data_IF_191685004980
#
_entry.id   IF_191685004980
#
_cell.length_a   1.000
_cell.length_b   1.000
_cell.length_c   1.000
_cell.angle_alpha   90.00
_cell.angle_beta   90.00
_cell.angle_gamma   90.00
#
_symmetry.space_group_name_H-M   'P 1'
#
loop_
_entity.id
_entity.type
_entity.pdbx_description
1 polymer ?
#
# COMPACT_ATOMS: atom_id res chain seq x y z
N UNK A 1 -4.34 -3.60 12.78
CA UNK A 1 -3.66 -2.33 12.15
C UNK A 1 -3.69 -2.70 11.19
N UNK A 2 -2.80 -3.84 9.98
CA UNK A 2 -2.61 -3.90 8.93
C UNK A 2 -3.41 -4.65 8.17
N UNK A 3 -4.35 -5.55 8.46
CA UNK A 3 -6.26 -5.54 7.79
C UNK A 3 -6.40 -4.77 7.05
N UNK A 4 -6.58 -3.29 7.47
CA UNK A 4 -7.80 -2.48 6.83
C UNK A 4 -6.93 -2.27 5.55
N UNK A 5 -5.33 -1.88 5.83
CA UNK A 5 -4.49 -1.62 4.80
C UNK A 5 -4.41 -2.85 3.30
N UNK A 6 -4.16 -3.56 4.02
CA UNK A 6 -3.96 -5.29 3.16
C UNK A 6 -5.23 -5.38 2.39
N UNK A 7 -6.84 -5.21 2.94
CA UNK A 7 -7.62 -5.31 2.28
C UNK A 7 -7.96 -4.41 1.10
N UNK A 8 -7.49 -3.03 1.79
CA UNK A 8 -7.81 -1.48 0.50
C UNK A 8 -6.84 -1.76 -0.13
N UNK A 9 -5.77 -1.77 0.18
CA UNK A 9 -4.26 -1.31 -1.01
C UNK A 9 -4.56 -3.01 -2.00
N UNK A 10 -4.39 -4.10 -1.46
CA UNK A 10 -4.58 -5.47 -2.52
C UNK A 10 -5.66 -5.34 -3.15
N UNK A 11 -7.06 -5.07 -3.01
CA UNK A 11 -8.14 -5.01 -3.69
C UNK A 11 -8.06 -3.60 -4.93
N UNK A 12 -7.51 -2.88 -4.70
CA UNK A 12 -6.91 -1.90 -5.33
C UNK A 12 -6.38 -1.48 -6.65
N UNK A 13 -4.94 -2.60 -6.19
CA UNK A 13 -4.02 -3.03 -7.18
C UNK A 13 -5.09 -4.13 -7.96
N UNK A 14 -5.46 -4.83 -7.35
CA UNK A 14 -6.13 -6.13 -8.55
C UNK A 14 -6.59 -5.43 -9.05
N UNK A 15 -7.54 -4.66 -9.00
CA UNK A 15 -8.93 -4.07 -9.80
C UNK A 15 -7.94 -3.24 -11.44
N UNK A 16 -7.05 -2.43 -10.63
CA UNK A 16 -6.42 -1.49 -11.82
C UNK A 16 -4.95 -2.88 -12.63
N UNK A 17 -4.58 -3.39 -12.13
CA UNK A 17 -3.70 -4.71 -12.37
C UNK A 17 -4.59 -5.24 -13.56
N UNK A 18 -5.89 -5.99 -13.27
CA UNK A 18 -7.09 -6.49 -14.03
C UNK A 18 -7.06 -5.41 -15.23
N UNK A 19 -7.28 -4.07 -14.83
CA UNK A 19 -7.85 -3.16 -16.19
C UNK A 19 -6.53 -3.13 -16.67
N UNK A 20 -5.67 -2.70 -16.60
CA UNK A 20 -4.28 -3.19 -17.13
C UNK A 20 -3.81 -4.09 -17.83
N UNK A 21 -4.03 -5.21 -17.51
CA UNK A 21 -4.02 -6.51 -18.32
C UNK A 21 -5.50 -6.35 -19.37
N UNK A 22 -6.18 -5.56 -19.40
CA UNK A 22 -7.77 -5.72 -20.59
C UNK A 22 -6.94 -4.96 -21.36
N UNK A 23 -6.47 -3.31 -21.00
CA UNK A 23 -5.73 -3.23 -22.41
C UNK A 23 -4.90 -3.78 -23.20
N UNK A 24 -3.90 -4.32 -22.51
CA UNK A 24 -3.17 -5.42 -23.58
C UNK A 24 -3.66 -5.92 -24.07
N UNK A 25 -4.69 -6.49 -23.97
CA UNK A 25 -5.68 -7.48 -24.99
C UNK A 25 -6.26 -6.21 -26.41
N UNK A 26 -6.42 -5.15 -26.16
CA UNK A 26 -7.38 -4.04 -26.89
C UNK A 26 -8.42 -4.27 -26.56
N UNK A 27 -9.08 -4.41 -27.77
CA UNK A 27 -10.66 -4.63 -28.29
C UNK A 27 -11.45 -5.83 -27.68
N UNK A 28 -9.96 -6.80 -28.05
CA UNK A 28 -10.50 -8.13 -27.94
C UNK A 28 -10.50 -8.44 -26.21
N UNK A 29 -9.96 -7.65 -25.24
CA UNK A 29 -9.91 -8.02 -23.60
C UNK A 29 -11.68 -7.27 -23.09
N UNK A 30 -12.04 -6.37 -23.96
CA UNK A 30 -13.57 -6.02 -23.50
C UNK A 30 -14.58 -7.24 -23.95
N UNK A 31 -14.44 -8.03 -24.49
CA UNK A 31 -15.18 -9.05 -25.16
C UNK A 31 -15.29 -10.33 -24.51
N UNK A 32 -16.39 -10.89 -24.49
CA UNK A 32 -16.50 -12.09 -23.38
C UNK A 32 -15.48 -13.71 -23.84
N UNK A 33 -15.30 -13.52 -24.87
CA UNK A 33 -14.82 -15.07 -25.46
C UNK A 33 -13.74 -15.31 -25.06
N UNK A 34 -12.73 -13.90 -24.92
CA UNK A 34 -11.42 -13.67 -24.05
C UNK A 34 -11.29 -14.21 -22.18
N UNK A 35 -12.32 -13.68 -22.25
CA UNK A 35 -12.50 -14.15 -20.34
C UNK A 35 -11.81 -12.89 -19.18
N UNK A 36 -10.96 -12.06 -19.82
CA UNK A 36 -10.21 -11.05 -19.16
C UNK A 36 -11.38 -9.99 -18.53
N UNK A 37 -12.37 -9.58 -19.34
CA UNK A 37 -13.37 -8.82 -18.73
C UNK A 37 -14.13 -9.16 -17.20
N UNK A 38 -14.41 -10.40 -17.59
CA UNK A 38 -14.83 -10.70 -15.68
C UNK A 38 -13.46 -11.02 -15.11
N UNK A 39 -12.70 -10.73 -15.44
CA UNK A 39 -11.29 -10.45 -14.25
C UNK A 39 -11.61 -9.48 -13.69
N UNK A 40 -11.89 -8.36 -14.48
CA UNK A 40 -11.91 -6.79 -14.23
C UNK A 40 -13.26 -6.33 -13.16
N UNK A 41 -14.21 -7.30 -13.56
CA UNK A 41 -15.52 -7.13 -12.96
C UNK A 41 -15.67 -7.96 -11.46
N UNK A 42 -14.68 -8.92 -11.46
CA UNK A 42 -14.67 -9.81 -10.00
C UNK A 42 -13.38 -9.21 -9.27
N UNK A 43 -12.81 -8.76 -10.32
CA UNK A 43 -11.86 -7.54 -9.04
C UNK A 43 -12.63 -6.22 -8.16
N UNK A 44 -13.18 -5.70 -9.51
CA UNK A 44 -14.05 -4.19 -9.08
C UNK A 44 -15.07 -4.82 -7.74
N UNK A 45 -15.63 -6.16 -7.14
CA UNK A 45 -16.34 -6.41 -5.97
C UNK A 45 -15.75 -6.47 -5.03
N UNK A 46 -14.66 -6.76 -5.14
CA UNK A 46 -13.39 -7.20 -3.67
C UNK A 46 -13.49 -5.81 -3.28
N UNK A 47 -13.63 -4.53 -4.05
CA UNK A 47 -13.14 -3.15 -3.11
C UNK A 47 -14.41 -2.75 -2.76
N UNK A 48 -15.84 -3.12 -2.80
CA UNK A 48 -17.02 -3.13 -2.25
C UNK A 48 -17.20 -3.53 -0.92
N UNK A 49 -17.43 -5.12 -1.40
CA UNK A 49 -17.77 -5.93 -0.02
C UNK A 49 -16.89 -6.07 1.19
N UNK A 50 -17.67 -6.32 2.17
CA UNK A 50 -16.98 -6.55 3.55
C UNK A 50 -16.43 -5.00 4.41
N UNK A 51 -17.08 -4.49 4.03
CA UNK A 51 -16.49 -2.64 4.23
C UNK A 51 -15.73 -2.46 3.10
N UNK A 52 -16.18 -1.10 2.38
CA UNK A 52 -16.18 -0.56 0.81
C UNK A 52 -14.05 0.33 1.19
N UNK A 53 -13.28 0.39 0.51
CA UNK A 53 -11.98 0.84 0.47
C UNK A 53 -11.92 1.89 1.63
N UNK A 54 -12.70 2.71 0.98
CA UNK A 54 -13.25 4.19 2.20
C UNK A 54 -13.42 3.64 3.46
N UNK A 55 -14.39 3.13 4.02
CA UNK A 55 -13.95 2.25 5.36
C UNK A 55 -13.50 1.63 5.56
N UNK A 56 -12.13 0.69 5.30
CA UNK A 56 -11.41 0.62 5.04
C UNK A 56 -10.16 2.08 5.89
N UNK A 57 -10.13 2.90 5.18
CA UNK A 57 -9.81 3.82 5.36
C UNK A 57 -9.50 4.88 6.64
N UNK A 58 -10.56 4.64 6.45
CA UNK A 58 -11.89 5.59 7.89
C UNK A 58 -11.26 4.31 9.34
N UNK A 59 -11.44 3.25 8.91
CA UNK A 59 -11.08 1.93 10.05
C UNK A 59 -9.87 2.34 10.59
N UNK A 60 -8.61 2.30 9.81
CA UNK A 60 -7.48 2.75 10.13
C UNK A 60 -6.79 3.45 11.00
N UNK A 61 -7.29 5.05 10.48
CA UNK A 61 -6.60 6.30 10.92
C UNK A 61 -7.95 6.85 11.84
N UNK A 62 -9.09 6.59 11.80
CA UNK A 62 -9.86 7.06 13.20
C UNK A 62 -10.09 6.35 14.44
N UNK A 63 -10.04 5.00 13.94
CA UNK A 63 -10.19 3.78 15.01
C UNK A 63 -8.80 3.48 15.52
N UNK A 64 -8.30 3.40 14.34
CA UNK A 64 -6.66 2.35 14.49
C UNK A 64 -5.82 3.00 15.31
N UNK A 65 -5.29 4.13 14.86
CA UNK A 65 -4.23 5.03 14.61
C UNK A 65 -4.30 6.13 15.12
N UNK A 66 -5.88 7.07 15.60
CA UNK A 66 -5.56 8.30 15.68
C UNK A 66 -5.94 7.90 17.55
N UNK A 67 -6.82 6.61 17.82
CA UNK A 67 -7.41 6.32 19.06
C UNK A 67 -6.38 5.59 19.98
N UNK A 68 -4.87 5.52 19.69
CA UNK A 68 -3.66 5.38 20.44
C UNK A 68 -2.58 6.88 19.94
N UNK A 69 -3.20 7.51 19.50
CA UNK A 69 -2.08 8.50 18.81
C UNK A 69 -1.04 8.36 17.87
N UNK A 70 -1.08 7.35 17.33
CA UNK A 70 -0.23 6.21 16.22
C UNK A 70 1.01 5.68 17.02
N UNK A 71 0.77 5.45 18.31
CA UNK A 71 2.02 4.40 18.69
C UNK A 71 1.77 3.15 18.30
N UNK A 72 0.47 2.41 18.18
CA UNK A 72 1.16 1.18 17.15
C UNK A 72 1.33 1.27 15.86
N UNK A 73 1.05 2.13 15.20
CA UNK A 73 1.80 2.40 13.72
C UNK A 73 3.51 2.23 14.15
N UNK A 74 3.82 3.55 14.81
CA UNK A 74 5.04 3.79 15.12
C UNK A 74 6.19 2.59 15.60
N UNK A 75 5.53 2.17 16.26
CA UNK A 75 6.10 0.45 17.09
C UNK A 75 6.17 -0.71 15.97
N UNK A 76 5.05 -0.30 14.77
CA UNK A 76 5.18 -1.52 13.77
C UNK A 76 6.28 -0.66 12.33
N UNK A 77 6.45 0.53 12.19
CA UNK A 77 7.87 1.63 12.08
C UNK A 77 8.78 0.67 12.26
N UNK A 78 9.29 1.25 13.55
CA UNK A 78 10.70 1.17 14.27
C UNK A 78 10.63 -0.54 13.96
N UNK A 79 9.47 -1.61 14.27
CA UNK A 79 9.79 -3.57 14.25
C UNK A 79 10.23 -3.29 12.66
N UNK A 80 10.23 -2.96 11.93
CA UNK A 80 10.18 -2.92 10.11
C UNK A 80 11.18 -2.56 9.88
N UNK A 81 11.93 -1.34 10.62
CA UNK A 81 13.36 -0.79 10.13
C UNK A 81 14.99 -1.56 10.47
N UNK A 82 14.10 -2.62 11.82
CA UNK A 82 15.36 -3.81 11.98
C UNK A 82 15.70 -4.64 11.08
N UNK A 83 14.68 -4.81 9.97
CA UNK A 83 14.74 -5.63 8.97
C UNK A 83 15.27 -4.83 7.40
N UNK A 84 15.31 -3.67 7.60
CA UNK A 84 15.66 -2.75 6.06
C UNK A 84 17.21 -3.51 5.92
N UNK A 85 18.29 -3.32 6.82
CA UNK A 85 19.72 -3.72 5.74
C UNK A 85 20.06 -2.32 5.58
N UNK A 86 21.01 -2.46 4.70
CA UNK A 86 22.12 -1.39 4.36
C UNK A 86 21.20 -1.86 2.60
N UNK A 87 21.15 -0.60 2.12
CA UNK A 87 20.80 -0.12 0.59
C UNK A 87 20.38 1.09 -0.02
N UNK A 88 20.50 1.43 -1.04
CA UNK A 88 19.66 2.74 -1.51
C UNK A 88 18.26 2.30 -1.34
N UNK A 89 17.58 0.82 -1.88
CA UNK A 89 16.30 1.14 -1.32
C UNK A 89 15.76 0.82 0.12
N UNK A 90 16.52 0.30 1.19
CA UNK A 90 16.41 0.41 2.29
C UNK A 90 16.40 2.00 3.01
N UNK A 91 17.62 2.60 2.16
CA UNK A 91 17.21 3.99 2.85
C UNK A 91 16.49 5.28 2.35
N UNK A 92 15.44 4.67 1.32
CA UNK A 92 14.80 5.42 0.85
C UNK A 92 13.15 4.89 1.60
N UNK A 93 13.07 3.88 2.18
CA UNK A 93 11.62 2.98 2.65
C UNK A 93 12.23 3.47 4.02
N UNK A 94 13.08 3.94 4.75
CA UNK A 94 13.62 4.49 6.10
C UNK A 94 13.17 5.85 5.53
N UNK A 95 13.23 6.67 4.96
CA UNK A 95 13.28 8.12 4.49
C UNK A 95 11.27 7.94 4.71
N UNK A 96 10.57 7.36 4.03
CA UNK A 96 9.28 6.97 3.62
C UNK A 96 8.78 6.38 5.12
N UNK A 97 9.54 6.26 5.97
CA UNK A 97 8.91 5.39 7.47
C UNK A 97 8.92 7.26 8.69
N UNK A 98 10.19 7.64 8.49
CA UNK A 98 10.23 9.24 9.19
C UNK A 98 8.86 10.16 8.80
N UNK A 99 8.92 10.00 7.61
CA UNK A 99 7.78 11.05 6.62
C UNK A 99 6.44 10.79 7.45
N UNK A 100 5.99 9.62 7.13
CA UNK A 100 4.78 8.80 7.40
C UNK A 100 4.89 8.82 9.21
N UNK A 101 5.91 8.72 10.21
CA UNK A 101 5.60 9.14 11.59
C UNK A 101 5.64 10.53 11.52
N UNK A 102 6.09 11.27 10.64
CA UNK A 102 5.87 12.65 10.83
C UNK A 102 4.63 13.13 10.69
N UNK A 103 3.89 12.94 9.66
CA UNK A 103 2.75 12.98 8.99
C UNK A 103 1.44 12.54 10.00
N UNK A 104 1.91 11.28 10.78
CA UNK A 104 1.02 10.90 11.82
C UNK A 104 0.62 11.42 13.26
N UNK A 105 1.85 12.27 13.49
CA UNK A 105 1.76 12.95 14.49
C UNK A 105 1.09 14.46 13.98
N UNK A 106 1.50 15.34 13.11
CA UNK A 106 0.69 16.26 12.24
C UNK A 106 -0.68 15.84 12.30
N UNK A 107 -1.52 15.14 12.00
CA UNK A 107 -2.75 14.21 11.72
C UNK A 107 -3.29 14.28 13.04
N UNK A 108 -1.91 13.50 13.88
CA UNK A 108 -3.28 13.80 15.78
C UNK A 108 -3.36 14.95 16.39
N UNK A 109 -2.04 15.83 16.05
CA UNK A 109 -2.15 17.32 16.78
C UNK A 109 -3.63 18.17 15.83
N UNK A 110 -3.97 18.07 14.62
CA UNK A 110 -4.81 18.75 13.61
C UNK A 110 -6.00 17.69 13.91
N UNK A 111 -6.54 16.70 14.02
CA UNK A 111 -7.72 16.40 14.49
C UNK A 111 -8.04 15.83 15.82
N UNK A 112 -7.14 16.93 16.48
CA UNK A 112 -7.66 17.50 18.16
C UNK A 112 -8.11 18.36 18.32
N UNK A 113 -7.85 19.41 16.72
CA UNK A 113 -8.74 20.66 16.82
C UNK A 113 -9.76 20.55 16.14
N UNK A 114 -10.50 19.70 14.97
CA UNK A 114 -10.83 19.37 13.79
C UNK A 114 -11.13 18.12 13.51
N UNK A 115 -12.01 17.37 14.01
CA UNK A 115 -12.24 15.49 14.02
C UNK A 115 -12.44 15.04 12.82
N UNK A 116 -13.24 16.03 11.91
CA UNK A 116 -14.02 15.85 11.05
C UNK A 116 -12.82 15.66 9.49
N UNK A 117 -11.54 16.15 9.83
CA UNK A 117 -10.39 16.35 9.42
C UNK A 117 -9.77 14.79 8.84
N UNK A 118 -10.03 14.07 9.80
CA UNK A 118 -9.31 12.45 9.29
C UNK A 118 -10.31 11.92 8.70
N UNK A 119 -11.40 11.84 8.38
CA UNK A 119 -12.81 11.70 6.97
C UNK A 119 -12.13 11.90 5.82
N UNK A 120 -11.71 13.15 6.28
CA UNK A 120 -11.54 13.83 4.71
C UNK A 120 -9.95 13.37 3.83
N UNK A 121 -9.27 12.38 4.72
CA UNK A 121 -7.56 12.54 4.45
C UNK A 121 -7.41 11.31 4.81
N UNK A 122 -8.99 10.41 4.93
CA UNK A 122 -8.55 8.87 5.39
C UNK A 122 -8.03 7.85 4.37
N UNK A 123 -7.81 8.20 2.81
CA UNK A 123 -8.25 7.74 2.28
C UNK A 123 -6.48 7.51 1.42
N UNK A 124 -6.43 8.39 1.12
CA UNK A 124 -4.65 9.31 1.55
C UNK A 124 -3.63 8.64 2.05
N UNK A 125 -3.96 8.78 3.36
CA UNK A 125 -3.13 8.07 4.67
C UNK A 125 -2.90 6.70 4.43
N UNK A 126 -4.21 6.28 4.32
CA UNK A 126 -4.19 4.64 3.94
C UNK A 126 -2.95 4.30 2.76
N UNK A 127 -3.19 4.84 1.82
CA UNK A 127 -2.09 5.08 0.62
C UNK A 127 -0.66 5.52 1.12
N UNK A 128 -0.08 5.78 1.61
CA UNK A 128 1.08 6.40 2.51
C UNK A 128 1.46 5.39 3.48
N UNK A 129 0.54 4.65 4.20
CA UNK A 129 0.63 3.09 5.02
C UNK A 129 0.95 2.12 4.25
N UNK A 130 0.44 2.36 2.83
CA UNK A 130 0.33 0.64 2.15
C UNK A 130 2.04 1.04 1.28
N UNK A 131 1.78 2.21 0.82
CA UNK A 131 3.08 2.56 0.22
C UNK A 131 4.33 1.86 1.05
N UNK A 132 4.71 2.57 2.40
CA UNK A 132 5.41 2.44 3.11
C UNK A 132 5.80 0.95 3.62
N UNK A 133 4.50 0.40 3.61
CA UNK A 133 4.48 -1.26 3.68
C UNK A 133 4.82 -2.05 2.58
N UNK A 134 4.67 -1.52 1.38
CA UNK A 134 4.86 -2.12 0.06
C UNK A 134 6.33 -1.90 -0.36
N UNK A 135 7.33 -1.01 0.70
CA UNK A 135 8.49 -0.40 0.50
C UNK A 135 9.56 -1.43 1.21
N UNK A 136 8.92 -1.52 2.75
CA UNK A 136 9.62 -2.76 3.39
C UNK A 136 9.26 -4.15 2.94
N UNK A 137 8.30 -4.76 2.32
CA UNK A 137 8.13 -6.28 1.76
C UNK A 137 9.00 -6.11 0.45
N UNK A 138 9.49 -5.00 -0.40
CA UNK A 138 10.36 -5.03 -1.20
C UNK A 138 11.89 -4.71 -1.03
N UNK A 139 12.42 -3.92 0.08
CA UNK A 139 13.45 -4.55 0.82
C UNK A 139 13.55 -6.25 1.31
N UNK A 140 12.85 -6.54 1.85
CA UNK A 140 12.65 -8.43 2.15
C UNK A 140 12.60 -8.96 1.18
N UNK A 141 12.28 -8.74 -0.52
CA UNK A 141 12.20 -8.96 -1.64
C UNK A 141 13.48 -9.21 -2.31
N UNK A 142 14.41 -7.53 -2.11
CA UNK A 142 15.69 -7.95 -2.50
C UNK A 142 16.47 -8.87 -2.00
N UNK A 143 16.38 -8.66 -0.73
CA UNK A 143 17.43 -9.74 -0.25
C UNK A 143 17.42 -10.89 0.07
N UNK A 144 15.92 -11.12 -0.29
CA UNK A 144 15.88 -12.90 -0.72
C UNK A 144 16.00 -13.55 -2.23
N UNK A 145 16.21 -12.52 -2.73
CA UNK A 145 16.30 -12.85 -4.70
C UNK A 145 16.94 -13.63 -4.54
N UNK A 146 18.57 -13.48 -3.87
CA UNK A 146 19.53 -14.45 -4.88
C UNK A 146 19.08 -16.12 -4.61
N UNK A 147 17.88 -16.41 -3.57
CA UNK A 147 17.93 -17.83 -3.60
C UNK A 147 16.26 -18.26 -4.23
N UNK A 148 16.16 -16.79 -4.79
CA UNK A 148 14.61 -17.34 -5.25
C UNK A 148 14.94 -17.79 -6.48
N UNK A 149 14.14 -18.62 -7.12
CA UNK A 149 13.68 -18.79 -8.38
C UNK A 149 14.17 -17.80 -9.12
N UNK A 150 14.51 -17.57 -10.01
CA UNK A 150 14.75 -16.00 -11.24
C UNK A 150 14.97 -15.22 -10.87
N UNK A 151 15.90 -14.67 -9.70
CA UNK A 151 17.08 -13.49 -8.88
C UNK A 151 16.44 -12.39 -10.39
N UNK A 152 16.75 -12.50 -11.07
CA UNK A 152 16.79 -11.35 -12.13
C UNK A 152 15.39 -10.68 -11.90
N UNK A 153 14.64 -11.59 -12.40
CA UNK A 153 12.97 -10.69 -12.27
C UNK A 153 12.50 -10.13 -10.80
N UNK A 154 13.12 -10.63 -9.67
CA UNK A 154 12.85 -9.87 -8.58
C UNK A 154 13.36 -8.85 -7.76
N UNK A 155 14.85 -8.51 -8.15
CA UNK A 155 15.94 -7.22 -8.61
C UNK A 155 15.14 -6.36 -9.45
N UNK A 156 14.64 -6.71 -10.77
CA UNK A 156 13.81 -5.82 -11.53
C UNK A 156 12.56 -5.13 -11.28
N UNK A 157 11.85 -5.61 -10.34
CA UNK A 157 10.86 -5.56 -9.60
C UNK A 157 11.11 -4.71 -8.39
N UNK A 158 11.86 -5.02 -7.66
CA UNK A 158 12.05 -4.14 -6.98
C UNK A 158 12.74 -2.74 -7.29
N UNK A 159 13.49 -2.78 -8.26
CA UNK A 159 13.87 -1.89 -8.67
C UNK A 159 12.96 -0.82 -9.24
N UNK A 160 12.19 -1.61 -9.79
CA UNK A 160 11.08 -0.95 -10.29
C UNK A 160 9.92 0.02 -9.14
N UNK A 161 10.12 -0.77 -8.15
CA UNK A 161 8.97 -0.34 -6.69
C UNK A 161 9.95 1.17 -6.19
N UNK A 162 11.41 0.66 -6.27
CA UNK A 162 12.32 2.01 -5.72
C UNK A 162 12.52 3.31 -7.01
N UNK A 163 12.32 2.89 -8.07
CA UNK A 163 12.12 4.08 -8.84
C UNK A 163 10.80 4.63 -9.67
N UNK A 164 9.74 3.96 -9.38
CA UNK A 164 8.20 4.78 -9.42
C UNK A 164 7.08 4.66 -8.63
N UNK A 165 7.87 3.80 -7.54
CA UNK A 165 5.97 3.89 -6.82
C UNK A 165 6.73 4.86 -5.33
N UNK A 166 7.99 4.48 -5.07
CA UNK A 166 8.31 5.08 -3.25
C UNK A 166 8.61 6.63 -3.97
N UNK A 167 9.24 7.24 -4.75
CA UNK A 167 9.09 8.94 -4.91
C UNK A 167 7.55 9.65 -4.85
N UNK A 168 6.64 8.66 -5.05
CA UNK A 168 5.12 9.40 -4.72
C UNK A 168 4.68 9.85 -3.54
#
# INVERSE_FOLDING_TARGET
LVTPVLKAALTDQAFHGASACLQVFGGHGYVREWGIEQIVRDARVAMIYEGTNEIQAIDLLVRKVLADGGAGLCALLDDARADLGTGALAATVSACFDRLQALTRALAGACAHDATLAYWVADDYLRAVAIALLGWAGVRLEAAADTAPEPQRWRAATQALGHWVLPE
#
